data_IF_163252649746
#
_entry.id   IF_163252649746
#
_cell.length_a   1.000
_cell.length_b   1.000
_cell.length_c   1.000
_cell.angle_alpha   90.00
_cell.angle_beta   90.00
_cell.angle_gamma   90.00
#
_symmetry.space_group_name_H-M   'P 1'
#
loop_
_entity.id
_entity.type
_entity.pdbx_description
1 polymer ?
#
# COMPACT_ATOMS: atom_id res chain seq x y z
N UNK A 1 -28.67 -28.16 -2.36
CA UNK A 1 -27.29 -28.64 -2.89
C UNK A 1 -26.07 -27.84 -2.55
N UNK A 2 -25.44 -27.79 -1.92
CA UNK A 2 -23.93 -26.77 -0.97
C UNK A 2 -23.69 -26.47 -2.57
N UNK A 3 -23.78 -25.29 -2.60
CA UNK A 3 -23.00 -24.50 -3.72
C UNK A 3 -21.37 -24.60 -3.09
N UNK A 4 -20.62 -24.77 -3.63
CA UNK A 4 -18.79 -25.53 -3.49
C UNK A 4 -18.19 -23.54 -3.88
N UNK A 5 -17.57 -23.49 -2.93
CA UNK A 5 -16.80 -22.27 -2.94
C UNK A 5 -16.03 -22.31 -3.94
N UNK A 6 -15.95 -21.26 -4.85
CA UNK A 6 -14.91 -20.97 -5.51
C UNK A 6 -13.95 -20.04 -6.06
N UNK A 7 -13.92 -19.29 -5.45
CA UNK A 7 -13.27 -17.95 -4.95
C UNK A 7 -11.76 -18.01 -3.54
N UNK A 8 -11.09 -18.08 -4.10
CA UNK A 8 -9.89 -18.19 -2.82
C UNK A 8 -9.42 -17.04 -2.72
N UNK A 9 -8.95 -16.44 -1.93
CA UNK A 9 -8.39 -14.89 -1.42
C UNK A 9 -7.48 -14.81 -0.15
N UNK A 10 -6.48 -13.76 -0.90
CA UNK A 10 -5.14 -13.80 0.50
C UNK A 10 -5.71 -12.53 0.96
N UNK A 11 -6.16 -12.07 2.36
CA UNK A 11 -6.19 -10.83 2.90
C UNK A 11 -4.78 -9.85 3.09
N UNK A 12 -3.75 -10.49 2.53
CA UNK A 12 -3.08 -10.34 2.96
C UNK A 12 -1.91 -9.68 1.39
N UNK A 13 -2.08 -10.28 0.52
CA UNK A 13 -1.80 -9.62 -0.50
C UNK A 13 -3.13 -8.93 -1.71
N UNK A 14 -4.11 -8.47 -1.31
CA UNK A 14 -5.56 -8.70 -1.50
C UNK A 14 -5.69 -8.90 -3.15
N UNK A 15 -5.52 -10.26 -2.97
CA UNK A 15 -5.56 -10.94 -4.48
C UNK A 15 -6.24 -12.19 -4.51
N UNK A 16 -6.70 -12.23 -5.75
CA UNK A 16 -7.89 -14.09 -5.97
C UNK A 16 -6.34 -14.60 -6.03
N UNK A 17 -6.62 -16.08 -5.62
CA UNK A 17 -5.38 -17.12 -5.91
C UNK A 17 -6.37 -17.96 -6.45
N UNK A 18 -5.96 -18.29 -7.59
CA UNK A 18 -6.46 -19.40 -8.61
C UNK A 18 -5.79 -20.28 -7.95
N UNK A 19 -4.92 -20.49 -7.04
CA UNK A 19 -4.20 -21.75 -7.00
C UNK A 19 -3.68 -22.38 -5.79
N UNK A 20 -4.50 -22.88 -4.78
CA UNK A 20 -4.32 -22.58 -3.29
C UNK A 20 -3.33 -23.70 -3.19
N UNK A 21 -1.72 -23.46 -2.70
CA UNK A 21 -1.05 -24.47 -2.37
C UNK A 21 -1.16 -24.90 -0.69
N UNK A 22 -1.28 -26.53 -0.44
CA UNK A 22 -0.71 -27.00 0.68
C UNK A 22 0.76 -26.38 1.33
N UNK A 23 0.67 -26.44 2.10
CA UNK A 23 1.73 -25.78 3.27
C UNK A 23 2.95 -27.50 3.09
N UNK A 24 4.06 -26.50 2.69
CA UNK A 24 5.21 -27.97 2.67
C UNK A 24 5.40 -27.89 4.30
N UNK A 25 5.90 -28.86 4.98
CA UNK A 25 6.18 -29.23 6.34
C UNK A 25 7.61 -28.81 6.45
N UNK A 26 7.66 -27.72 7.35
CA UNK A 26 8.68 -27.48 7.72
C UNK A 26 9.13 -28.63 8.52
N UNK A 27 10.98 -28.62 8.53
CA UNK A 27 11.70 -29.59 9.55
C UNK A 27 11.09 -29.79 11.01
N UNK A 28 11.11 -28.59 11.98
CA UNK A 28 10.55 -28.24 13.01
C UNK A 28 9.09 -28.79 12.78
N UNK A 29 8.42 -29.08 12.03
CA UNK A 29 7.18 -29.77 12.37
C UNK A 29 7.14 -31.39 12.09
N UNK A 30 7.77 -31.76 11.90
CA UNK A 30 8.24 -33.21 11.51
C UNK A 30 9.10 -33.56 13.07
N UNK A 31 10.02 -32.85 13.32
CA UNK A 31 10.68 -33.44 14.59
C UNK A 31 9.47 -33.15 15.76
N UNK A 32 8.78 -32.35 15.82
CA UNK A 32 7.14 -32.36 17.13
C UNK A 32 6.91 -33.44 16.84
N UNK A 33 6.21 -34.08 15.73
CA UNK A 33 5.46 -35.09 14.85
C UNK A 33 6.59 -36.28 15.73
N UNK A 34 7.54 -36.19 15.51
CA UNK A 34 8.30 -37.41 16.28
C UNK A 34 8.45 -37.58 17.49
N UNK A 35 8.53 -36.44 18.72
CA UNK A 35 8.59 -36.72 19.81
C UNK A 35 7.45 -37.01 20.42
N UNK A 36 5.88 -36.45 19.78
CA UNK A 36 4.60 -36.59 19.93
C UNK A 36 4.43 -38.39 19.95
N UNK A 37 5.11 -38.73 18.76
CA UNK A 37 4.98 -40.06 18.40
C UNK A 37 5.65 -41.07 19.52
N UNK A 38 6.71 -40.97 19.81
CA UNK A 38 7.34 -41.54 20.79
C UNK A 38 7.45 -41.36 21.88
N UNK A 39 6.73 -40.36 22.03
CA UNK A 39 5.91 -39.75 24.17
C UNK A 39 4.69 -40.52 23.97
N UNK A 40 3.39 -40.88 22.90
CA UNK A 40 2.70 -41.79 23.26
C UNK A 40 2.21 -43.19 22.61
N UNK A 41 3.37 -43.74 22.69
CA UNK A 41 3.39 -45.27 22.22
C UNK A 41 2.35 -46.15 22.14
N UNK A 42 0.72 -45.47 22.69
CA UNK A 42 -0.12 -46.06 22.65
C UNK A 42 -1.39 -45.21 22.28
N UNK A 43 -0.96 -43.79 22.18
CA UNK A 43 -1.87 -43.03 21.52
C UNK A 43 -1.62 -42.07 19.86
N UNK A 44 0.21 -42.45 19.22
CA UNK A 44 0.37 -41.98 18.18
C UNK A 44 -0.61 -42.17 16.92
N UNK A 45 -1.50 -42.72 17.00
CA UNK A 45 -2.31 -43.14 15.87
C UNK A 45 -3.41 -41.91 15.99
N UNK A 46 -3.71 -41.78 17.25
CA UNK A 46 -4.90 -40.40 17.49
C UNK A 46 -4.01 -39.19 16.85
N UNK A 47 -2.52 -39.02 17.29
CA UNK A 47 -2.16 -37.64 17.31
C UNK A 47 -1.64 -37.86 15.34
N UNK A 48 -1.37 -39.22 14.93
CA UNK A 48 -1.18 -38.37 13.44
C UNK A 48 -2.65 -38.25 12.60
N UNK A 49 -3.69 -39.38 12.98
CA UNK A 49 -4.95 -39.10 12.82
C UNK A 49 -5.32 -37.45 13.11
N UNK A 50 -5.11 -36.39 14.40
CA UNK A 50 -5.19 -35.50 14.48
C UNK A 50 -5.01 -34.46 13.56
N UNK A 51 -3.75 -34.50 13.57
CA UNK A 51 -2.92 -34.07 12.79
C UNK A 51 -2.95 -34.08 11.59
N UNK A 52 -3.10 -35.49 10.62
CA UNK A 52 -3.66 -35.38 9.46
C UNK A 52 -4.72 -34.38 8.66
N UNK A 53 -5.78 -34.78 9.87
CA UNK A 53 -7.29 -34.31 9.44
C UNK A 53 -7.41 -32.84 9.53
N UNK A 54 -6.63 -32.38 10.61
CA UNK A 54 -6.74 -30.66 11.27
C UNK A 54 -5.83 -29.84 10.19
N UNK A 55 -4.48 -30.42 9.79
CA UNK A 55 -3.41 -29.63 9.11
C UNK A 55 -3.65 -29.72 7.58
N UNK A 56 -4.29 -30.70 7.20
CA UNK A 56 -3.94 -30.99 5.89
C UNK A 56 -4.94 -30.20 5.25
N UNK A 57 -6.23 -30.07 5.60
CA UNK A 57 -7.39 -29.40 5.18
C UNK A 57 -6.87 -28.06 5.02
N UNK A 58 -6.22 -27.38 5.59
CA UNK A 58 -6.02 -25.66 5.26
C UNK A 58 -5.15 -25.44 4.18
N UNK A 59 -5.07 -24.49 3.29
CA UNK A 59 -5.21 -24.05 1.79
C UNK A 59 -4.24 -22.62 2.26
N UNK A 60 -3.00 -22.56 1.35
CA UNK A 60 -2.63 -21.15 1.89
C UNK A 60 -2.22 -20.65 0.42
N UNK A 61 -1.82 -19.46 0.52
CA UNK A 61 -1.55 -18.88 -0.65
C UNK A 61 0.22 -18.96 -0.91
N UNK A 62 0.35 -19.46 -2.51
CA UNK A 62 1.57 -19.65 -3.12
C UNK A 62 2.71 -18.45 -2.50
N UNK A 63 2.40 -16.82 -2.55
CA UNK A 63 3.43 -15.77 -2.31
C UNK A 63 3.35 -15.80 -0.56
N UNK A 64 1.86 -15.28 0.03
CA UNK A 64 1.85 -14.92 1.39
C UNK A 64 1.66 -16.14 2.36
N UNK A 65 1.85 -17.36 2.07
CA UNK A 65 2.14 -18.01 2.90
C UNK A 65 0.95 -18.53 3.83
N UNK A 66 0.20 -17.47 3.77
CA UNK A 66 -1.15 -16.83 4.84
C UNK A 66 -2.18 -17.78 4.15
N UNK A 67 -3.05 -18.58 5.47
CA UNK A 67 -4.58 -19.34 5.13
C UNK A 67 -5.23 -18.58 4.20
N UNK A 68 -6.07 -18.76 2.91
CA UNK A 68 -7.04 -17.99 2.34
C UNK A 68 -8.42 -18.28 2.48
N UNK A 69 -9.27 -17.02 2.50
CA UNK A 69 -10.39 -17.46 2.50
C UNK A 69 -11.21 -17.74 1.39
N UNK A 70 -12.38 -18.25 1.48
CA UNK A 70 -12.92 -18.95 0.65
C UNK A 70 -14.08 -18.29 0.52
N UNK A 71 -14.78 -17.86 -1.11
CA UNK A 71 -15.87 -16.74 -1.06
C UNK A 71 -16.74 -17.04 -2.18
N UNK A 72 -18.19 -17.04 -2.24
CA UNK A 72 -18.92 -18.07 -2.95
C UNK A 72 -19.30 -17.09 -4.62
N UNK A 73 -19.40 -16.04 -4.07
CA UNK A 73 -19.42 -15.11 -4.90
C UNK A 73 -18.15 -13.79 -4.92
N UNK A 74 -18.05 -13.48 -6.50
CA UNK A 74 -17.28 -12.48 -6.40
C UNK A 74 -17.13 -11.09 -6.06
N UNK A 75 -18.57 -11.11 -5.95
CA UNK A 75 -18.93 -9.12 -5.25
C UNK A 75 -19.05 -9.37 -3.30
N UNK A 76 -18.79 -10.99 -2.96
CA UNK A 76 -18.31 -10.70 -1.68
C UNK A 76 -16.45 -10.87 -1.24
N UNK A 77 -15.87 -10.22 -2.34
CA UNK A 77 -14.61 -10.06 -2.05
C UNK A 77 -14.31 -8.85 -1.30
N UNK A 78 -13.57 -8.67 -0.44
CA UNK A 78 -12.84 -7.15 0.58
C UNK A 78 -12.27 -6.87 -0.63
N UNK A 79 -12.56 -5.30 -1.17
CA UNK A 79 -12.30 -4.47 -1.61
C UNK A 79 -10.96 -4.25 -1.71
N UNK A 80 -9.58 -4.08 -2.09
CA UNK A 80 -8.31 -3.54 -1.91
C UNK A 80 -8.58 -2.73 -1.45
N UNK A 81 -8.24 -2.51 0.08
CA UNK A 81 -7.32 -1.04 0.58
C UNK A 81 -6.30 -0.71 0.16
N UNK A 82 -6.66 0.71 -0.58
CA UNK A 82 -6.01 1.61 -1.22
C UNK A 82 -4.94 2.24 0.00
N UNK A 83 -3.73 1.99 -0.23
CA UNK A 83 -2.56 2.20 0.05
C UNK A 83 -2.75 4.04 0.77
N UNK A 84 -3.02 4.36 1.68
CA UNK A 84 -3.06 5.56 2.01
C UNK A 84 -1.58 5.86 2.13
N UNK A 85 -1.16 6.78 0.67
CA UNK A 85 -0.11 7.02 0.71
C UNK A 85 0.23 8.58 1.49
N UNK A 86 1.22 8.52 2.07
CA UNK A 86 1.22 9.45 3.05
C UNK A 86 0.95 10.87 2.92
N UNK A 87 -0.22 11.61 3.40
CA UNK A 87 -0.37 12.69 3.11
C UNK A 87 0.65 13.72 3.87
N UNK A 88 1.54 13.02 5.10
CA UNK A 88 2.61 13.86 5.30
C UNK A 88 3.56 14.45 4.18
N UNK A 89 3.83 13.55 3.25
CA UNK A 89 4.86 13.67 2.20
C UNK A 89 4.27 14.35 0.93
N UNK A 90 3.16 14.65 0.82
CA UNK A 90 2.67 15.79 -0.10
C UNK A 90 2.52 16.60 0.47
N UNK A 91 2.15 16.80 1.93
CA UNK A 91 2.64 18.22 2.77
C UNK A 91 3.82 18.93 2.55
N UNK A 92 5.29 18.10 2.76
CA UNK A 92 5.89 18.40 2.85
C UNK A 92 6.91 19.09 1.38
N UNK A 93 5.95 18.12 0.03
CA UNK A 93 6.71 18.69 -1.13
C UNK A 93 5.75 19.93 -1.71
N UNK A 94 4.53 20.37 -0.83
CA UNK A 94 3.63 21.36 -1.22
C UNK A 94 4.32 22.87 -0.48
N UNK A 95 5.04 22.52 0.56
CA UNK A 95 5.16 23.72 1.62
C UNK A 95 6.73 23.66 1.06
N UNK A 96 7.44 22.96 0.46
CA UNK A 96 9.14 23.45 -0.03
C UNK A 96 8.80 24.36 -1.47
N UNK A 97 7.70 23.59 -2.34
CA UNK A 97 7.49 23.99 -3.26
C UNK A 97 7.35 25.71 -3.16
N UNK A 98 6.52 26.52 -1.95
CA UNK A 98 5.78 27.56 -1.64
C UNK A 98 7.04 28.40 -1.15
N UNK A 99 8.27 27.62 -0.29
CA UNK A 99 9.43 28.46 0.25
C UNK A 99 10.47 28.91 -0.90
N UNK A 100 10.18 28.03 -2.05
CA UNK A 100 11.32 28.17 -3.64
C UNK A 100 10.39 29.60 -3.72
N UNK A 101 9.22 29.96 -4.59
CA UNK A 101 8.61 30.67 -5.06
C UNK A 101 8.69 31.96 -4.10
N UNK A 102 8.15 32.01 -3.14
CA UNK A 102 8.58 33.58 -2.52
C UNK A 102 10.11 33.92 -2.18
N UNK A 103 10.70 33.40 -2.48
CA UNK A 103 12.23 33.89 -2.32
C UNK A 103 12.93 34.40 -3.69
N UNK A 104 12.10 34.35 -4.86
CA UNK A 104 12.99 34.63 -5.95
C UNK A 104 11.98 36.04 -6.13
N UNK A 105 10.66 36.38 -5.69
CA UNK A 105 9.85 37.66 -5.46
C UNK A 105 10.49 39.07 -4.73
N UNK A 106 11.18 38.65 -4.02
CA UNK A 106 11.75 39.93 -3.03
C UNK A 106 12.34 40.95 -3.57
N UNK A 107 13.12 40.72 -4.59
CA UNK A 107 13.90 42.39 -5.10
C UNK A 107 13.20 42.78 -6.48
N UNK A 108 12.31 43.09 -6.73
CA UNK A 108 11.50 44.01 -7.50
C UNK A 108 11.39 45.35 -6.52
N UNK A 109 12.14 46.50 -7.19
CA UNK A 109 11.97 47.90 -7.05
C UNK A 109 10.99 48.38 -7.69
N UNK A 110 9.91 49.01 -7.13
CA UNK A 110 8.79 49.56 -7.76
C UNK A 110 9.29 51.43 -7.78
N UNK A 111 9.07 51.81 -8.80
CA UNK A 111 9.25 53.45 -9.05
C UNK A 111 7.72 54.32 -9.99
N UNK A 112 7.54 55.79 -9.59
CA UNK A 112 6.43 56.23 -9.84
C UNK A 112 6.73 56.82 -11.05
N UNK A 113 5.94 56.78 -12.31
CA UNK A 113 6.17 57.46 -13.59
C UNK A 113 6.05 59.17 -13.37
N UNK A 114 6.87 59.61 -13.66
CA UNK A 114 6.34 61.13 -13.68
C UNK A 114 5.48 61.92 -15.01
N UNK A 115 4.87 60.89 -15.92
CA UNK A 115 3.63 61.26 -16.88
C UNK A 115 2.79 60.80 -16.59
N UNK A 116 2.27 59.24 -16.69
CA UNK A 116 1.06 58.67 -16.00
C UNK A 116 0.85 58.49 -14.63
N UNK A 117 1.90 58.76 -13.90
CA UNK A 117 1.72 58.46 -12.40
C UNK A 117 1.14 57.08 -11.71
N UNK A 118 1.83 56.32 -12.72
CA UNK A 118 1.47 54.74 -12.06
C UNK A 118 2.82 54.34 -11.82
N UNK A 119 2.56 53.18 -10.66
CA UNK A 119 3.79 52.59 -10.65
C UNK A 119 4.30 51.20 -11.30
N UNK A 120 5.79 51.36 -11.31
CA UNK A 120 5.78 50.52 -12.50
C UNK A 120 7.18 49.82 -12.25
N UNK A 121 7.79 48.56 -12.79
CA UNK A 121 8.80 47.52 -12.08
C UNK A 121 9.88 48.34 -12.53
N UNK A 122 11.49 48.26 -12.04
CA UNK A 122 12.21 49.30 -11.85
C UNK A 122 13.13 48.81 -12.99
N UNK A 123 12.88 46.86 -13.17
CA UNK A 123 13.46 46.43 -14.09
C UNK A 123 13.06 46.80 -15.58
N UNK A 124 11.96 48.20 -15.83
CA UNK A 124 11.31 48.70 -17.14
C UNK A 124 12.16 50.06 -17.40
N UNK A 125 12.91 50.02 -18.42
CA UNK A 125 13.81 51.49 -18.82
C UNK A 125 12.48 52.48 -19.50
N UNK A 126 11.58 51.90 -19.93
CA UNK A 126 9.84 52.73 -20.29
C UNK A 126 9.00 52.21 -19.89
N UNK A 127 7.97 53.11 -19.93
CA UNK A 127 6.41 53.06 -19.37
C UNK A 127 6.14 52.04 -20.16
N UNK A 128 5.35 50.71 -19.81
CA UNK A 128 4.36 50.41 -20.41
C UNK A 128 2.81 51.08 -20.72
N UNK A 129 2.69 51.76 -20.18
CA UNK A 129 1.33 52.53 -20.29
C UNK A 129 1.52 53.78 -20.72
N UNK A 130 2.39 54.30 -20.97
CA UNK A 130 2.40 55.77 -21.69
C UNK A 130 3.86 55.90 -22.69
N UNK A 131 4.55 54.83 -22.96
CA UNK A 131 5.91 55.19 -23.50
C UNK A 131 6.77 55.97 -23.52
N UNK A 132 6.78 56.85 -21.94
CA UNK A 132 7.94 57.60 -21.43
C UNK A 132 8.99 56.87 -20.98
N UNK A 133 10.09 57.47 -21.01
CA UNK A 133 11.37 56.93 -20.80
C UNK A 133 11.84 58.15 -19.31
N UNK A 134 12.44 57.16 -18.23
CA UNK A 134 12.74 57.67 -17.14
C UNK A 134 14.49 58.13 -17.25
#
# INVERSE_FOLDING_TARGET
>A
MVKKKKYAYCRTCNKVVSKPKKMKLDSFHYQILIIATLSTFGLALIAFLVYRLFFQRRKYCPTCRKEVKYYDTPDDLPTPKVPVINLLERLETDKKAEDLESNEESEIDYYQCDNCERMINGNLSICPYCGWEH
#
